data_IF_833840345366
#
_entry.id   IF_833840345366
#
_cell.length_a   1.000
_cell.length_b   1.000
_cell.length_c   1.000
_cell.angle_alpha   90.00
_cell.angle_beta   90.00
_cell.angle_gamma   90.00
#
_symmetry.space_group_name_H-M   'P 1'
#
loop_
_entity.id
_entity.type
_entity.pdbx_description
1 polymer ?
#
# COMPACT_ATOMS: atom_id res chain seq x y z
N UNK A 1 14.45 -13.24 -15.79
CA UNK A 1 13.35 -13.12 -14.45
C UNK A 1 14.21 -13.88 -13.71
N UNK A 2 14.98 -13.58 -12.52
CA UNK A 2 15.60 -13.81 -11.70
C UNK A 2 14.73 -15.13 -10.81
N UNK A 3 15.20 -16.04 -10.00
CA UNK A 3 14.75 -16.80 -9.09
C UNK A 3 14.46 -16.17 -8.13
N UNK A 4 12.93 -16.11 -7.43
CA UNK A 4 12.96 -15.33 -6.22
C UNK A 4 13.77 -16.38 -5.40
N UNK A 5 15.02 -15.98 -4.86
CA UNK A 5 16.06 -17.14 -4.28
C UNK A 5 15.68 -16.82 -3.19
N UNK A 6 15.98 -17.68 -2.06
CA UNK A 6 15.42 -17.59 -0.70
C UNK A 6 15.29 -16.75 0.14
N UNK A 7 14.24 -16.12 0.40
CA UNK A 7 14.30 -14.44 1.05
C UNK A 7 14.44 -15.09 2.38
N UNK A 8 14.21 -16.21 3.14
CA UNK A 8 14.67 -16.58 4.57
C UNK A 8 16.56 -16.51 4.97
N UNK A 9 17.84 -16.09 3.86
CA UNK A 9 18.78 -16.40 3.77
C UNK A 9 19.49 -14.70 3.95
N UNK A 10 18.42 -13.50 3.67
CA UNK A 10 18.83 -12.48 3.37
C UNK A 10 18.33 -11.55 5.14
N UNK A 11 19.85 -11.11 5.51
CA UNK A 11 19.23 -10.32 7.27
C UNK A 11 19.07 -8.95 6.82
N UNK A 12 18.03 -8.21 6.67
CA UNK A 12 17.55 -7.06 6.59
C UNK A 12 16.54 -7.36 7.94
N UNK A 13 16.22 -6.06 8.29
CA UNK A 13 14.71 -5.68 9.12
C UNK A 13 13.95 -5.54 8.49
N UNK A 14 13.75 -4.78 7.32
CA UNK A 14 12.61 -5.08 6.65
C UNK A 14 13.12 -5.26 5.09
N UNK A 15 12.19 -5.99 4.21
CA UNK A 15 12.25 -6.25 3.00
C UNK A 15 10.96 -5.67 2.35
N UNK A 16 11.33 -4.80 1.39
CA UNK A 16 10.15 -4.55 0.34
C UNK A 16 10.24 -4.78 -1.10
N UNK A 17 8.88 -5.63 -1.26
CA UNK A 17 8.69 -6.05 -2.81
C UNK A 17 7.79 -5.31 -3.72
N UNK A 18 8.05 -4.24 -4.44
CA UNK A 18 7.78 -3.90 -5.55
C UNK A 18 7.24 -4.97 -6.65
N UNK A 19 5.86 -4.23 -6.63
CA UNK A 19 5.15 -5.60 -7.93
C UNK A 19 4.23 -5.25 -8.85
N UNK A 20 4.23 -5.50 -10.02
CA UNK A 20 3.63 -5.10 -11.26
C UNK A 20 2.41 -4.62 -11.16
N UNK A 21 1.88 -3.67 -11.91
CA UNK A 21 0.36 -3.39 -11.53
C UNK A 21 -0.48 -4.17 -12.41
N UNK A 22 -0.18 -5.42 -12.45
CA UNK A 22 -0.58 -6.34 -12.32
C UNK A 22 -1.06 -8.03 -12.01
N UNK A 23 -1.76 -8.91 -12.26
CA UNK A 23 -1.87 -9.97 -11.26
C UNK A 23 -0.58 -10.85 -12.27
N UNK A 24 0.49 -11.71 -11.72
CA UNK A 24 1.11 -12.26 -12.00
C UNK A 24 1.24 -13.48 -11.43
N UNK A 25 1.67 -14.59 -12.10
CA UNK A 25 1.70 -15.79 -11.33
C UNK A 25 2.74 -16.16 -10.03
N UNK A 26 3.20 -14.98 -9.93
CA UNK A 26 4.03 -15.50 -8.86
C UNK A 26 3.70 -14.26 -7.19
N UNK A 27 2.29 -13.58 -8.05
CA UNK A 27 1.62 -12.73 -6.89
C UNK A 27 1.16 -13.55 -5.81
N UNK A 28 0.37 -14.89 -6.17
CA UNK A 28 0.12 -15.46 -5.17
C UNK A 28 0.99 -16.17 -3.90
N UNK A 29 2.10 -15.95 -4.32
CA UNK A 29 3.41 -16.96 -3.29
C UNK A 29 4.14 -15.59 -3.03
N UNK A 30 4.04 -13.98 -3.07
CA UNK A 30 4.26 -13.23 -2.93
C UNK A 30 3.57 -12.69 -1.43
N UNK A 31 1.89 -13.42 -1.92
CA UNK A 31 1.31 -12.87 -0.63
C UNK A 31 1.44 -13.73 0.37
N UNK A 32 1.49 -14.98 -0.18
CA UNK A 32 1.88 -15.78 0.89
C UNK A 32 2.91 -15.81 2.09
N UNK A 33 3.96 -15.26 1.72
CA UNK A 33 5.07 -15.01 2.07
C UNK A 33 5.36 -13.64 2.97
N UNK A 34 4.36 -12.72 2.92
CA UNK A 34 4.22 -11.07 3.10
C UNK A 34 3.91 -11.12 4.94
N UNK A 35 4.46 -10.65 5.70
CA UNK A 35 4.07 -10.17 6.86
C UNK A 35 3.11 -8.95 7.02
N UNK A 36 3.08 -8.35 6.16
CA UNK A 36 2.06 -7.23 5.27
C UNK A 36 2.13 -6.61 4.05
N UNK A 37 0.75 -6.80 3.69
CA UNK A 37 0.20 -6.01 2.43
C UNK A 37 -0.19 -4.89 2.07
N UNK A 38 0.40 -4.16 1.31
CA UNK A 38 0.25 -2.61 1.29
C UNK A 38 -0.48 -2.62 -0.09
N UNK A 39 -1.62 -2.47 0.29
CA UNK A 39 -2.62 -1.70 -1.51
C UNK A 39 -2.99 -0.12 -1.86
N UNK A 40 -1.80 0.70 -2.26
CA UNK A 40 -1.79 2.27 -2.84
C UNK A 40 -3.30 1.97 -3.39
N UNK A 41 -3.63 3.31 -3.06
CA UNK A 41 -5.12 3.24 -4.62
C UNK A 41 -5.53 5.07 -4.02
N UNK A 42 -6.26 5.34 -5.43
CA UNK A 42 -6.49 6.46 -5.43
C UNK A 42 -7.89 6.72 -4.62
N UNK A 43 -8.75 8.01 -4.62
CA UNK A 43 -9.83 8.13 -4.11
C UNK A 43 -11.14 8.27 -5.32
N UNK A 44 -10.81 7.11 -5.91
CA UNK A 44 -11.72 7.12 -7.39
C UNK A 44 -12.92 5.93 -7.33
N UNK A 45 -14.13 5.85 -7.14
CA UNK A 45 -14.73 4.50 -7.78
C UNK A 45 -14.03 3.57 -8.88
N UNK A 46 -13.42 4.15 -9.63
CA UNK A 46 -12.37 3.10 -10.70
C UNK A 46 -11.34 2.47 -10.15
N UNK A 47 -10.91 3.44 -8.88
CA UNK A 47 -10.03 2.72 -8.32
C UNK A 47 -10.05 1.57 -7.53
N UNK A 48 -11.77 1.77 -6.78
CA UNK A 48 -12.10 1.00 -5.80
C UNK A 48 -12.52 -0.61 -6.22
N UNK A 49 -13.34 -0.35 -7.96
CA UNK A 49 -13.39 -1.34 -8.90
C UNK A 49 -12.28 -2.06 -9.42
N UNK A 50 -11.34 -1.47 -9.68
CA UNK A 50 -9.75 -2.28 -9.88
C UNK A 50 -9.07 -3.34 -9.09
N UNK A 51 -9.59 -2.62 -7.74
CA UNK A 51 -8.56 -3.62 -6.83
C UNK A 51 -9.64 -4.82 -5.92
N UNK A 52 -10.56 -4.56 -6.23
CA UNK A 52 -11.57 -6.72 -6.21
C UNK A 52 -10.69 -7.82 -6.59
N UNK A 53 -10.01 -7.44 -7.52
CA UNK A 53 -9.77 -9.14 -8.02
C UNK A 53 -8.55 -9.18 -7.07
N UNK A 54 -8.06 -7.97 -6.95
CA UNK A 54 -6.31 -8.25 -5.91
C UNK A 54 -6.56 -8.63 -4.62
N UNK A 55 -8.08 -7.79 -3.82
CA UNK A 55 -8.27 -8.41 -3.07
C UNK A 55 -8.82 -9.90 -2.42
N UNK A 56 -9.82 -10.25 -3.65
CA UNK A 56 -10.29 -11.61 -3.58
C UNK A 56 -9.02 -12.63 -3.82
N UNK A 57 -7.51 -12.15 -4.46
CA UNK A 57 -6.88 -13.26 -4.48
C UNK A 57 -6.40 -13.18 -3.01
N UNK A 58 -6.02 -12.02 -2.01
CA UNK A 58 -5.66 -12.34 -0.49
C UNK A 58 -6.14 -12.71 -0.03
N UNK A 59 -7.59 -12.58 -0.43
CA UNK A 59 -8.76 -13.89 0.60
C UNK A 59 -8.31 -14.92 0.22
N UNK A 60 -8.01 -15.55 -0.92
CA UNK A 60 -8.01 -16.85 -1.46
C UNK A 60 -6.79 -17.31 -0.48
N UNK A 61 -5.36 -16.29 -1.02
CA UNK A 61 -4.37 -16.92 0.34
C UNK A 61 -4.55 -16.73 2.02
N UNK A 62 -5.47 -15.90 2.45
CA UNK A 62 -6.35 -16.44 3.38
C UNK A 62 -4.95 -14.76 4.38
N UNK A 63 -4.69 -14.00 3.81
CA UNK A 63 -3.84 -12.70 3.72
C UNK A 63 -4.73 -11.08 4.23
N UNK A 64 -5.61 -11.52 4.58
CA UNK A 64 -6.47 -10.13 4.74
C UNK A 64 -5.97 -9.15 5.76
N UNK A 65 -6.27 -9.82 7.02
CA UNK A 65 -6.00 -9.40 8.27
C UNK A 65 -4.67 -8.92 8.36
N UNK A 66 -3.67 -8.99 7.59
CA UNK A 66 -2.27 -8.71 6.97
C UNK A 66 -2.01 -7.81 6.06
N UNK A 67 -3.56 -6.72 5.55
CA UNK A 67 -3.56 -5.83 4.12
C UNK A 67 -3.73 -4.59 4.87
N UNK A 68 -3.69 -3.72 4.55
CA UNK A 68 -3.83 -2.51 4.35
C UNK A 68 -3.80 -1.61 3.35
N UNK A 69 -5.20 -1.04 3.05
CA UNK A 69 -5.13 0.14 2.64
C UNK A 69 -5.08 1.06 2.54
N UNK A 70 -4.22 2.10 1.39
CA UNK A 70 -3.61 2.87 1.51
C UNK A 70 -3.64 4.14 0.48
N UNK A 71 -4.73 5.42 0.86
CA UNK A 71 -5.08 6.31 0.18
C UNK A 71 -3.69 6.89 -0.16
N UNK A 72 -3.56 7.25 -1.53
CA UNK A 72 -2.13 7.65 -2.52
C UNK A 72 -2.61 8.71 -3.29
N UNK A 73 -1.55 9.42 -3.80
CA UNK A 73 -2.16 10.66 -4.80
C UNK A 73 -3.30 11.54 -4.32
N UNK A 74 -3.99 11.93 -3.35
CA UNK A 74 -4.98 12.57 -2.63
C UNK A 74 -4.84 14.08 -3.37
N UNK A 75 -5.59 14.49 -3.82
CA UNK A 75 -5.55 15.89 -4.57
C UNK A 75 -5.67 16.76 -3.44
N UNK A 76 -5.08 18.00 -3.37
CA UNK A 76 -6.26 19.07 -2.36
C UNK A 76 -7.47 19.21 -2.73
N UNK A 77 -8.12 19.41 -1.47
CA UNK A 77 -9.73 20.19 -1.27
C UNK A 77 -10.45 18.22 -1.81
N UNK A 78 -10.28 17.32 -2.00
CA UNK A 78 -10.67 15.75 -2.08
C UNK A 78 -11.11 15.38 -1.14
N UNK A 79 -12.67 15.15 -0.91
CA UNK A 79 -13.56 14.25 0.14
C UNK A 79 -13.20 13.20 -0.73
N UNK A 80 -12.75 12.20 0.56
CA UNK A 80 -12.86 10.97 0.33
C UNK A 80 -14.73 10.46 0.53
N UNK A 81 -15.24 10.00 -0.42
CA UNK A 81 -16.59 9.90 -0.79
C UNK A 81 -16.94 8.59 0.71
N UNK A 82 -17.77 9.14 0.96
CA UNK A 82 -18.97 7.69 1.92
C UNK A 82 -19.13 6.49 1.13
N UNK A 83 -19.56 6.51 -0.41
CA UNK A 83 -19.28 5.52 -1.13
C UNK A 83 -17.76 4.80 -1.21
N UNK A 84 -17.04 5.25 -1.69
CA UNK A 84 -15.38 4.64 -1.77
C UNK A 84 -15.33 4.01 0.17
N UNK A 85 -15.16 4.58 1.06
CA UNK A 85 -15.18 4.10 2.44
C UNK A 85 -16.10 2.76 2.50
N UNK A 86 -17.39 2.79 1.95
CA UNK A 86 -18.64 1.66 2.07
C UNK A 86 -17.94 0.52 1.64
N UNK A 87 -17.50 1.15 0.59
CA UNK A 87 -17.55 -0.27 -0.82
C UNK A 87 -15.90 -0.92 -0.66
N UNK A 88 -14.69 -0.04 0.57
CA UNK A 88 -13.59 -1.18 1.25
C UNK A 88 -14.65 -1.54 2.20
N UNK A 89 -14.63 -1.05 3.40
CA UNK A 89 -15.69 -1.81 4.48
C UNK A 89 -16.49 -3.19 3.51
N UNK A 90 -17.15 -3.15 3.04
CA UNK A 90 -17.63 -4.65 2.04
C UNK A 90 -16.61 -5.41 1.84
N UNK A 91 -15.15 -5.25 2.00
CA UNK A 91 -13.69 -6.03 1.52
C UNK A 91 -13.18 -6.49 3.05
N UNK A 92 -13.64 -5.97 4.06
CA UNK A 92 -13.45 -5.95 4.94
C UNK A 92 -11.57 -6.02 5.56
N UNK A 93 -11.51 -5.17 4.90
CA UNK A 93 -9.83 -4.74 4.64
C UNK A 93 -9.61 -3.48 5.33
N UNK A 94 -8.56 -3.79 6.34
CA UNK A 94 -8.22 -2.59 7.13
C UNK A 94 -7.37 -1.44 6.25
N UNK A 95 -7.78 -0.16 6.59
CA UNK A 95 -7.63 0.67 6.12
C UNK A 95 -6.79 1.57 6.82
N UNK A 96 -6.05 2.83 6.33
CA UNK A 96 -4.55 3.59 6.75
C UNK A 96 -5.40 4.59 7.21
N UNK A 97 -5.58 5.04 8.63
CA UNK A 97 -5.79 6.43 9.41
C UNK A 97 -5.03 7.44 8.02
N UNK A 98 -3.43 7.17 7.55
CA UNK A 98 -2.52 8.21 7.23
C UNK A 98 -2.87 8.38 5.48
N UNK A 99 -3.47 9.34 4.90
CA UNK A 99 -3.45 9.29 3.33
C UNK A 99 -1.98 10.13 2.76
N UNK A 100 -2.01 9.80 1.57
CA UNK A 100 -0.86 10.39 0.75
C UNK A 100 -1.24 11.39 -0.39
N UNK A 101 -0.88 12.42 0.19
CA UNK A 101 -1.25 13.80 -0.85
C UNK A 101 -0.57 13.69 -2.06
N UNK A 102 -1.19 14.02 -2.97
CA UNK A 102 -0.62 14.26 -4.02
C UNK A 102 0.28 15.57 -4.28
N UNK A 103 1.43 15.60 -3.67
CA UNK A 103 2.79 16.82 -3.82
C UNK A 103 3.67 16.49 -4.37
N UNK A 104 4.25 17.91 -5.01
CA UNK A 104 5.32 17.52 -6.03
C UNK A 104 6.65 17.11 -5.43
N UNK A 105 6.87 17.11 -3.75
CA UNK A 105 8.00 16.64 -2.79
C UNK A 105 7.91 15.24 -3.28
N UNK A 106 6.95 14.84 -3.59
CA UNK A 106 7.06 13.21 -3.58
C UNK A 106 7.29 12.45 -4.72
N UNK A 107 6.77 13.40 -6.22
CA UNK A 107 7.42 13.07 -7.56
C UNK A 107 8.76 13.43 -7.55
N UNK A 108 9.10 14.54 -6.88
CA UNK A 108 10.99 14.87 -6.71
C UNK A 108 12.17 14.03 -6.10
N UNK A 109 11.14 13.03 -5.08
CA UNK A 109 12.07 12.23 -3.88
C UNK A 109 12.53 11.60 -4.36
N UNK A 110 12.87 11.34 -5.78
CA UNK A 110 13.59 10.13 -6.57
C UNK A 110 14.93 11.52 -6.62
N UNK A 111 14.50 12.15 -6.97
CA UNK A 111 16.16 13.37 -7.34
C UNK A 111 16.94 14.07 -6.21
N UNK A 112 15.68 14.27 -5.53
CA UNK A 112 16.68 14.39 -4.15
C UNK A 112 16.82 13.59 -3.25
N UNK A 113 16.86 12.66 -2.95
CA UNK A 113 16.78 11.38 -1.72
C UNK A 113 15.91 11.67 -0.80
N UNK A 114 14.41 12.15 -1.08
CA UNK A 114 13.73 11.77 -0.14
C UNK A 114 13.20 13.27 -0.47
N UNK A 115 11.79 13.61 1.03
CA UNK A 115 10.92 14.82 0.77
C UNK A 115 11.07 15.33 2.61
N UNK A 116 12.53 15.54 2.90
CA UNK A 116 12.92 15.84 4.30
C UNK A 116 12.98 17.92 4.36
N UNK A 117 13.19 18.42 3.14
CA UNK A 117 12.39 20.08 2.71
C UNK A 117 11.23 20.20 2.94
N UNK A 118 10.20 19.04 2.84
CA UNK A 118 8.57 19.22 2.64
C UNK A 118 8.59 18.55 4.18
N UNK A 119 8.23 19.56 4.64
CA UNK A 119 7.75 19.30 6.50
C UNK A 119 6.14 18.73 6.52
N UNK A 120 5.42 18.85 5.61
CA UNK A 120 3.85 17.99 5.33
C UNK A 120 4.07 16.61 4.87
N UNK A 121 4.81 16.97 3.81
CA UNK A 121 5.30 15.71 3.06
C UNK A 121 6.38 14.42 3.62
N UNK A 122 6.95 14.83 5.08
CA UNK A 122 7.64 14.06 5.53
C UNK A 122 6.97 13.52 6.68
N UNK A 123 5.82 14.36 6.89
CA UNK A 123 4.78 14.37 8.45
C UNK A 123 3.89 13.00 7.55
N UNK A 124 3.54 13.18 6.93
CA UNK A 124 2.89 12.35 5.79
C UNK A 124 3.54 10.74 6.20
N UNK A 125 4.68 10.91 5.62
CA UNK A 125 5.54 9.45 5.49
C UNK A 125 5.77 9.00 7.14
N UNK A 126 6.17 9.81 8.24
CA UNK A 126 6.10 9.36 9.47
C UNK A 126 4.90 9.12 10.06
N UNK A 127 3.83 9.28 9.78
CA UNK A 127 2.93 8.79 10.72
C UNK A 127 2.11 7.43 9.78
N UNK A 128 2.31 7.60 8.01
CA UNK A 128 2.22 6.13 7.47
C UNK A 128 3.42 4.80 8.33
N UNK A 129 4.68 5.30 7.96
CA UNK A 129 5.52 4.65 9.19
C UNK A 129 4.93 4.14 10.26
N UNK A 130 4.35 4.55 11.07
CA UNK A 130 4.07 4.25 12.83
C UNK A 130 2.51 3.31 12.54
N UNK A 131 1.87 3.95 11.46
CA UNK A 131 0.58 2.82 10.91
C UNK A 131 1.13 1.42 10.56
N UNK A 132 2.16 1.12 10.07
CA UNK A 132 2.88 0.28 8.85
C UNK A 132 3.36 -0.71 10.58
N UNK A 133 4.21 0.05 10.35
CA UNK A 133 5.00 -0.32 12.50
C UNK A 133 4.43 -1.23 13.16
N UNK A 134 2.87 -0.54 13.58
CA UNK A 134 1.91 -1.21 13.96
C UNK A 134 0.91 -2.52 13.75
N UNK A 135 1.12 -2.42 12.08
CA UNK A 135 0.38 -3.82 11.62
C UNK A 135 0.98 -4.97 11.59
N UNK A 136 2.60 -4.71 11.95
CA UNK A 136 3.46 -5.55 12.27
C UNK A 136 4.10 -6.52 13.09
N UNK A 137 3.03 -5.66 13.85
CA UNK A 137 3.34 -6.32 15.47
C UNK A 137 1.81 -7.22 15.45
#
# INVERSE_FOLDING_TARGET
>A
MGKITDISELEYDFLFIDTPPYLSNHLPKLIQIADLIIIPIKSSYLDLLAIQSTIDLIKSESKIDQTLVVFNMIKANTTLTIDILIGLEEYNVKIANTHISDLVSFTRSVLVNGVKSDKNAQKQLDNLTKEILSALI
#
